data_IF_097078611797
#
_entry.id   IF_097078611797
#
_cell.length_a   1.000
_cell.length_b   1.000
_cell.length_c   1.000
_cell.angle_alpha   90.00
_cell.angle_beta   90.00
_cell.angle_gamma   90.00
#
_symmetry.space_group_name_H-M   'P 1'
#
loop_
_entity.id
_entity.type
_entity.pdbx_description
1 polymer ?
#
# COMPACT_ATOMS: atom_id res chain seq x y z
N UNK A 1 -4.94 -17.36 5.75
CA UNK A 1 -3.59 -16.56 5.78
C UNK A 1 -2.30 -17.08 6.90
N UNK A 2 -2.89 -16.76 8.23
CA UNK A 2 -1.79 -17.09 9.43
C UNK A 2 -1.52 -18.43 9.61
N UNK A 3 -1.67 -19.36 9.36
CA UNK A 3 -1.47 -20.77 8.67
C UNK A 3 -0.71 -21.53 7.94
N UNK A 4 -1.52 -20.80 6.63
CA UNK A 4 -0.33 -21.23 5.50
C UNK A 4 1.35 -20.42 5.58
N UNK A 5 1.09 -19.45 5.97
CA UNK A 5 2.45 -18.62 6.36
C UNK A 5 3.44 -19.24 7.38
N UNK A 6 2.54 -19.64 8.45
CA UNK A 6 3.41 -20.37 9.52
C UNK A 6 4.15 -21.77 9.47
N UNK A 7 3.12 -22.22 8.52
CA UNK A 7 4.34 -23.57 8.18
C UNK A 7 5.28 -23.07 6.78
N UNK A 8 5.24 -22.35 5.95
CA UNK A 8 6.31 -21.60 5.19
C UNK A 8 7.73 -21.73 5.76
N UNK A 9 7.40 -20.08 7.19
CA UNK A 9 8.22 -19.42 7.66
C UNK A 9 7.68 -19.73 9.46
N UNK A 10 8.63 -21.28 9.67
CA UNK A 10 8.04 -21.24 11.00
C UNK A 10 8.88 -20.72 11.80
N UNK A 11 9.95 -19.88 11.75
CA UNK A 11 10.99 -18.78 12.32
C UNK A 11 10.53 -17.44 12.20
N UNK A 12 9.80 -17.53 12.00
CA UNK A 12 9.01 -15.76 11.48
C UNK A 12 8.74 -15.02 12.71
N UNK A 13 9.09 -13.67 12.54
CA UNK A 13 8.74 -12.87 13.68
C UNK A 13 7.89 -12.13 13.36
N UNK A 14 6.79 -11.77 14.62
CA UNK A 14 5.84 -10.65 13.98
C UNK A 14 6.22 -9.68 13.03
N UNK A 15 7.09 -8.87 13.34
CA UNK A 15 7.74 -7.97 12.14
C UNK A 15 7.76 -9.08 10.51
N UNK A 16 8.25 -9.68 10.60
CA UNK A 16 8.48 -10.70 9.10
C UNK A 16 6.94 -10.75 8.55
N UNK A 17 6.21 -11.09 9.58
CA UNK A 17 4.59 -11.23 9.35
C UNK A 17 3.99 -10.25 8.95
N UNK A 18 4.07 -8.98 9.35
CA UNK A 18 3.69 -7.82 8.88
C UNK A 18 4.15 -7.46 7.71
N UNK A 19 5.19 -7.47 7.53
CA UNK A 19 6.22 -6.81 6.33
C UNK A 19 5.59 -7.72 5.31
N UNK A 20 5.40 -9.07 5.40
CA UNK A 20 4.97 -9.70 3.92
C UNK A 20 3.61 -9.90 4.04
N UNK A 21 2.62 -9.56 4.96
CA UNK A 21 1.63 -8.66 4.38
C UNK A 21 0.96 -7.65 3.94
N UNK A 22 2.23 -6.43 4.85
CA UNK A 22 2.27 -5.17 3.68
C UNK A 22 2.42 -5.43 2.31
N UNK A 23 3.56 -5.89 1.69
CA UNK A 23 4.18 -6.31 0.47
C UNK A 23 3.15 -7.38 -0.13
N UNK A 24 2.62 -8.17 0.31
CA UNK A 24 1.58 -8.92 -0.05
C UNK A 24 -0.27 -8.87 -0.13
N UNK A 25 -0.63 -7.93 0.76
CA UNK A 25 -1.57 -7.87 1.05
C UNK A 25 -2.62 -9.09 1.50
N UNK A 26 -1.60 -10.51 1.71
CA UNK A 26 -2.27 -11.98 1.92
C UNK A 26 -2.34 -12.59 0.03
N UNK A 27 -2.27 -11.63 -0.39
CA UNK A 27 -2.31 -12.51 -2.16
C UNK A 27 -1.48 -14.04 -2.33
N UNK A 28 -1.99 -14.97 -2.64
CA UNK A 28 -1.07 -16.43 -2.22
C UNK A 28 -0.12 -16.14 -3.27
N UNK A 29 -0.35 -15.54 -4.44
CA UNK A 29 0.73 -15.52 -5.41
C UNK A 29 2.41 -14.73 -5.03
N UNK A 30 2.06 -13.71 -4.63
CA UNK A 30 2.84 -12.92 -4.26
C UNK A 30 3.70 -13.37 -2.76
N UNK A 31 3.16 -13.98 -2.05
CA UNK A 31 3.33 -15.16 -0.43
C UNK A 31 4.07 -16.25 -1.06
N UNK A 32 3.60 -17.09 -2.39
CA UNK A 32 4.45 -17.97 -3.07
C UNK A 32 5.93 -17.47 -3.18
N UNK A 33 5.77 -16.67 -4.51
CA UNK A 33 6.99 -15.56 -4.96
C UNK A 33 8.33 -15.23 -3.85
N UNK A 34 8.09 -14.96 -2.44
CA UNK A 34 8.85 -15.05 -1.35
C UNK A 34 9.06 -16.51 -0.61
N UNK A 35 8.13 -17.09 -0.54
CA UNK A 35 8.98 -18.36 -0.03
C UNK A 35 9.59 -19.15 -1.16
N UNK A 36 9.64 -19.07 -2.22
CA UNK A 36 10.25 -19.92 -3.29
C UNK A 36 11.54 -19.42 -3.19
N UNK A 37 11.74 -18.37 -3.30
CA UNK A 37 12.85 -16.99 -3.16
C UNK A 37 13.71 -17.12 -1.63
N UNK A 38 12.84 -17.79 -0.84
CA UNK A 38 13.32 -18.28 0.72
C UNK A 38 13.60 -16.44 1.28
N UNK A 39 12.68 -15.60 0.93
CA UNK A 39 12.49 -14.39 1.24
C UNK A 39 11.56 -13.74 2.42
N UNK A 40 11.43 -14.63 3.84
CA UNK A 40 10.52 -14.51 4.34
C UNK A 40 11.00 -13.71 5.60
N UNK A 41 11.97 -13.11 5.27
CA UNK A 41 11.77 -12.52 7.18
C UNK A 41 11.72 -10.75 5.89
N UNK A 42 11.84 -9.90 6.90
CA UNK A 42 11.48 -8.43 6.54
C UNK A 42 12.34 -8.36 5.25
N UNK A 43 13.85 -8.42 5.86
CA UNK A 43 14.98 -7.18 5.20
C UNK A 43 15.51 -8.22 3.63
N UNK A 44 14.98 -9.68 3.80
CA UNK A 44 14.82 -10.28 2.48
C UNK A 44 14.04 -10.17 2.38
N UNK A 45 12.67 -10.43 2.16
CA UNK A 45 11.55 -9.78 1.38
C UNK A 45 11.94 -8.56 0.77
N UNK A 46 12.06 -7.52 1.41
CA UNK A 46 12.26 -5.68 0.71
C UNK A 46 13.47 -6.46 -0.24
N UNK A 47 15.02 -6.59 0.49
CA UNK A 47 15.63 -6.89 -0.95
C UNK A 47 15.21 -7.51 -2.13
N UNK A 48 14.30 -8.60 -1.80
CA UNK A 48 14.09 -9.32 -2.97
C UNK A 48 12.94 -8.43 -3.90
N UNK A 49 12.20 -8.01 -3.03
CA UNK A 49 11.16 -6.74 -3.64
C UNK A 49 12.08 -5.69 -4.75
N UNK A 50 13.50 -5.26 -4.52
CA UNK A 50 14.16 -4.17 -5.24
C UNK A 50 15.28 -5.04 -6.07
N UNK A 51 15.64 -6.30 -5.82
CA UNK A 51 16.22 -7.15 -6.64
C UNK A 51 15.44 -7.49 -8.09
N UNK A 52 16.38 -7.88 -9.05
CA UNK A 52 15.50 -8.27 -10.43
C UNK A 52 14.45 -9.18 -10.41
N UNK A 53 14.74 -10.29 -9.61
CA UNK A 53 13.61 -11.07 -9.19
C UNK A 53 12.45 -10.75 -8.47
N UNK A 54 12.38 -9.27 -7.91
CA UNK A 54 11.19 -8.37 -7.48
C UNK A 54 10.46 -7.88 -8.89
N UNK A 55 11.10 -7.58 -10.04
CA UNK A 55 9.84 -6.58 -11.31
C UNK A 55 8.69 -6.88 -11.38
N UNK A 56 8.39 -8.60 -10.72
CA UNK A 56 7.22 -8.70 -11.57
C UNK A 56 6.15 -8.30 -9.88
N UNK A 57 6.84 -8.10 -8.88
CA UNK A 57 6.00 -7.55 -7.93
C UNK A 57 5.82 -6.21 -7.94
N UNK A 58 7.29 -5.38 -8.45
CA UNK A 58 6.62 -4.31 -8.87
C UNK A 58 5.82 -3.55 -10.45
N UNK A 59 6.28 -4.05 -11.14
CA UNK A 59 5.63 -3.70 -12.05
C UNK A 59 4.09 -4.33 -12.30
N UNK A 60 3.45 -4.94 -11.72
CA UNK A 60 1.92 -5.69 -11.74
C UNK A 60 1.12 -4.29 -10.84
N UNK A 61 1.74 -3.78 -9.73
CA UNK A 61 1.15 -2.16 -9.86
C UNK A 61 0.64 -1.09 -10.46
N UNK A 62 1.63 -0.96 -11.48
CA UNK A 62 1.95 -0.17 -13.00
C UNK A 62 0.89 -0.51 -13.73
N UNK A 63 0.99 -1.85 -14.28
CA UNK A 63 0.05 -2.06 -15.20
C UNK A 63 -1.55 -2.22 -14.66
N UNK A 64 -1.25 -2.82 -13.59
CA UNK A 64 -2.84 -2.16 -12.79
C UNK A 64 -3.41 -0.69 -13.22
N UNK A 65 -2.82 0.47 -12.74
CA UNK A 65 -3.03 1.56 -12.83
C UNK A 65 -2.95 2.03 -14.54
N UNK A 66 -1.99 1.09 -15.49
CA UNK A 66 -2.35 1.68 -16.92
C UNK A 66 -3.34 1.11 -17.34
N UNK A 67 -3.88 -0.56 -17.23
CA UNK A 67 -4.72 -1.08 -17.78
C UNK A 67 -6.07 -0.22 -17.70
N UNK A 68 -6.31 0.17 -16.13
CA UNK A 68 -7.63 0.97 -15.78
C UNK A 68 -7.55 2.69 -16.09
N UNK A 69 -7.01 3.38 -15.99
CA UNK A 69 -7.02 4.66 -16.27
C UNK A 69 -6.28 5.01 -17.13
N UNK A 70 -5.65 4.35 -18.26
CA UNK A 70 -5.45 4.92 -19.99
C UNK A 70 -4.51 6.00 -19.90
N UNK A 71 -4.90 6.99 -20.81
CA UNK A 71 -4.46 8.17 -20.64
C UNK A 71 -4.40 9.29 -19.48
N UNK A 72 -5.32 8.99 -18.70
CA UNK A 72 -5.71 10.05 -17.43
C UNK A 72 -4.42 9.40 -16.63
N UNK A 73 -3.99 8.46 -16.30
CA UNK A 73 -3.04 8.17 -15.70
C UNK A 73 -2.13 9.15 -14.85
N UNK A 74 -1.72 9.70 -15.18
CA UNK A 74 -0.49 11.21 -14.69
C UNK A 74 -1.50 11.45 -13.24
N UNK A 75 -3.22 11.90 -13.71
CA UNK A 75 -3.30 12.35 -12.64
C UNK A 75 -4.36 11.68 -11.27
N UNK A 76 -3.96 10.60 -11.45
CA UNK A 76 -4.55 9.60 -10.81
C UNK A 76 -3.33 9.17 -9.90
N UNK A 77 -2.23 9.17 -10.87
CA UNK A 77 -0.78 9.06 -10.12
C UNK A 77 -0.62 9.46 -9.00
N UNK A 78 -0.58 11.69 -9.43
CA UNK A 78 -0.53 12.20 -8.64
C UNK A 78 -1.19 12.07 -7.61
N UNK A 79 -2.41 11.99 -7.55
CA UNK A 79 -3.67 11.79 -6.52
C UNK A 79 -3.19 11.03 -5.25
N UNK A 80 -2.86 9.62 -5.86
CA UNK A 80 -2.07 8.39 -5.03
C UNK A 80 -0.88 8.94 -4.87
N UNK A 81 0.03 9.56 -5.09
CA UNK A 81 1.34 10.26 -4.37
C UNK A 81 1.24 10.85 -3.29
N UNK A 82 0.13 11.62 -3.31
CA UNK A 82 -0.55 12.74 -2.30
C UNK A 82 -1.04 12.01 -0.84
N UNK A 83 -1.92 11.09 -1.54
CA UNK A 83 -2.45 10.26 0.03
C UNK A 83 -1.47 9.70 0.18
N UNK A 84 -0.16 8.78 -0.09
CA UNK A 84 0.76 8.33 0.22
C UNK A 84 1.79 8.85 1.13
N UNK A 85 1.86 10.07 0.42
CA UNK A 85 2.62 11.36 1.37
C UNK A 85 2.07 11.66 2.35
N UNK A 86 0.83 11.30 2.84
CA UNK A 86 -0.02 11.58 3.93
C UNK A 86 -1.12 13.02 3.69
N UNK A 87 -0.77 13.41 2.44
CA UNK A 87 -1.17 14.77 1.71
C UNK A 87 -2.60 13.97 1.21
N UNK A 88 -3.40 14.01 2.54
CA UNK A 88 -4.94 13.60 2.76
C UNK A 88 -6.48 14.18 2.93
N UNK A 89 -6.23 15.52 2.76
CA UNK A 89 -7.45 16.62 2.69
C UNK A 89 -8.02 16.69 1.30
N UNK A 90 -9.20 17.02 1.69
CA UNK A 90 -9.45 17.85 0.09
C UNK A 90 -8.92 18.95 -0.37
N UNK A 91 -8.45 19.88 0.41
CA UNK A 91 -7.54 21.05 -0.08
C UNK A 91 -6.20 20.42 -0.44
N UNK A 92 -5.78 19.53 0.01
CA UNK A 92 -3.81 19.13 -0.14
C UNK A 92 -4.32 18.39 -2.12
N UNK A 93 -5.36 17.64 -1.92
CA UNK A 93 -5.53 17.05 -3.22
C UNK A 93 -5.93 17.42 -4.09
N UNK A 94 -6.64 18.70 -4.03
CA UNK A 94 -7.10 19.82 -5.06
C UNK A 94 -5.82 20.61 -5.37
N UNK A 95 -5.07 20.79 -4.71
CA UNK A 95 -4.08 21.68 -4.72
C UNK A 95 -2.60 21.10 -6.14
N UNK A 96 -3.01 21.89 -7.12
CA UNK A 96 -1.82 21.65 -8.42
C UNK A 96 -2.53 20.74 -9.24
N UNK A 97 -3.72 20.06 -8.73
CA UNK A 97 -4.80 19.47 -9.84
C UNK A 97 -5.95 20.46 -9.78
N UNK A 98 -6.69 19.71 -11.15
CA UNK A 98 -7.46 20.60 -12.08
C UNK A 98 -8.97 20.41 -11.27
N UNK A 99 -10.38 21.26 -11.65
CA UNK A 99 -11.40 21.26 -11.39
C UNK A 99 -12.29 20.22 -10.96
N UNK A 100 -11.32 19.13 -11.86
CA UNK A 100 -12.38 17.75 -11.90
C UNK A 100 -11.58 16.14 -10.62
N UNK A 101 -11.23 17.13 -9.54
CA UNK A 101 -10.77 16.15 -8.50
C UNK A 101 -11.40 15.16 -8.09
N UNK A 102 -12.49 15.97 -7.82
CA UNK A 102 -14.09 15.29 -7.12
C UNK A 102 -14.12 13.60 -7.88
N UNK A 103 -14.17 14.06 -9.33
CA UNK A 103 -14.54 12.90 -10.45
C UNK A 103 -13.41 11.56 -10.34
N UNK A 104 -12.27 12.25 -10.41
CA UNK A 104 -11.11 11.20 -10.16
C UNK A 104 -11.41 10.29 -8.82
N UNK A 105 -11.54 11.21 -7.81
CA UNK A 105 -11.39 10.58 -6.38
C UNK A 105 -12.39 10.02 -6.11
N UNK A 106 -13.82 9.77 -6.92
CA UNK A 106 -15.05 9.05 -7.03
C UNK A 106 -14.32 7.96 -7.76
N UNK A 107 -13.98 8.04 -9.26
CA UNK A 107 -13.65 6.84 -9.52
C UNK A 107 -12.34 5.88 -8.96
N UNK A 108 -11.14 6.55 -8.16
CA UNK A 108 -10.66 5.80 -7.40
C UNK A 108 -11.22 4.98 -6.27
N UNK A 109 -12.30 5.08 -5.50
CA UNK A 109 -13.27 5.00 -4.89
C UNK A 109 -13.96 3.69 -5.29
N UNK A 110 -14.62 3.81 -6.56
CA UNK A 110 -15.39 2.71 -7.15
C UNK A 110 -13.92 1.80 -7.75
N UNK A 111 -12.99 2.13 -7.77
CA UNK A 111 -11.70 0.69 -8.06
C UNK A 111 -11.69 0.62 -6.51
N UNK A 112 -11.95 0.59 -5.21
CA UNK A 112 -11.50 0.37 -4.01
C UNK A 112 -10.24 0.40 -3.52
N UNK A 113 -9.46 1.54 -5.18
CA UNK A 113 -7.95 2.22 -4.70
C UNK A 113 -8.00 2.77 -3.47
N UNK A 114 -8.90 3.47 -3.46
CA UNK A 114 -8.90 4.77 -2.41
C UNK A 114 -10.00 4.28 -1.77
N UNK A 115 -10.09 4.43 0.04
CA UNK A 115 -11.76 4.49 0.58
C UNK A 115 -11.63 6.10 1.07
N UNK A 116 -12.59 6.42 1.81
CA UNK A 116 -12.89 8.04 2.50
C UNK A 116 -13.03 7.37 4.05
N UNK A 117 -12.17 8.15 4.82
CA UNK A 117 -11.87 8.41 5.96
C UNK A 117 -13.15 9.13 6.79
N UNK A 118 -14.06 8.81 7.66
CA UNK A 118 -14.36 9.97 8.46
C UNK A 118 -14.37 9.23 10.15
N UNK A 119 -14.00 10.69 11.12
CA UNK A 119 -13.95 10.10 12.23
C UNK A 119 -14.64 9.44 12.93
N UNK A 120 -14.28 7.85 13.25
CA UNK A 120 -15.68 7.61 14.29
C UNK A 120 -16.99 8.58 14.99
N UNK A 121 -18.11 8.00 14.79
CA UNK A 121 -19.27 8.71 15.13
C UNK A 121 -19.53 10.40 14.52
N UNK A 122 -18.20 11.16 13.85
CA UNK A 122 -18.64 12.33 14.04
C UNK A 122 -19.75 12.83 13.36
N UNK A 123 -20.44 11.99 12.46
CA UNK A 123 -21.73 12.64 11.48
C UNK A 123 -20.92 12.33 9.82
N UNK A 124 -21.97 13.36 9.10
CA UNK A 124 -21.40 14.02 7.62
C UNK A 124 -21.60 15.36 7.99
N UNK A 125 -20.21 15.41 8.60
CA UNK A 125 -18.99 16.90 8.25
C UNK A 125 -18.22 16.99 7.38
N UNK A 126 -18.80 17.90 6.95
CA UNK A 126 -18.05 18.48 5.93
C UNK A 126 -16.98 19.06 6.14
N UNK A 127 -15.58 18.53 5.71
CA UNK A 127 -14.30 19.12 5.98
C UNK A 127 -13.29 17.68 6.93
N UNK A 128 -14.40 17.07 7.14
CA UNK A 128 -13.32 16.27 8.13
C UNK A 128 -13.44 14.27 7.50
N UNK A 129 -13.72 15.05 6.30
CA UNK A 129 -13.08 13.60 5.62
C UNK A 129 -11.79 13.46 5.09
N UNK A 130 -11.42 12.50 5.34
CA UNK A 130 -9.56 11.99 4.39
C UNK A 130 -9.89 11.31 3.66
N UNK A 131 -8.49 11.00 2.48
CA UNK A 131 -8.66 9.74 1.94
C UNK A 131 -7.37 8.80 2.03
N UNK A 132 -7.66 7.31 2.20
CA UNK A 132 -6.56 6.41 2.09
C UNK A 132 -6.82 5.43 0.83
N UNK A 133 -4.93 5.11 0.94
CA UNK A 133 -5.07 3.76 0.12
C UNK A 133 -5.76 2.40 0.91
N UNK A 134 -6.47 1.43 0.57
CA UNK A 134 -7.17 0.65 1.04
C UNK A 134 -6.48 -0.61 1.12
N UNK A 135 -5.54 -0.89 0.28
CA UNK A 135 -5.03 -2.51 0.40
C UNK A 135 -3.35 -1.97 0.98
N UNK A 136 -3.19 -2.73 1.42
CA UNK A 136 -1.51 -2.86 2.34
C UNK A 136 -0.43 -2.82 1.38
N UNK A 137 -0.88 -3.79 0.12
CA UNK A 137 0.13 -4.23 -0.85
C UNK A 137 0.51 -3.12 -1.60
N UNK A 138 -0.59 -2.30 -2.00
CA UNK A 138 -0.67 -1.27 -3.19
C UNK A 138 -0.21 -0.21 -2.29
N UNK A 139 -0.42 0.36 -1.09
CA UNK A 139 0.39 1.25 -0.43
C UNK A 139 2.11 0.96 -0.38
N UNK A 140 2.28 -0.29 0.16
CA UNK A 140 3.78 -0.62 -0.38
C UNK A 140 4.42 -0.50 -1.45
N UNK A 141 3.63 -0.95 -2.53
CA UNK A 141 3.75 -0.37 -3.72
C UNK A 141 4.08 0.89 -4.39
N UNK A 142 2.99 1.61 -3.90
CA UNK A 142 3.08 3.02 -4.43
C UNK A 142 3.93 3.89 -3.43
N UNK A 143 4.36 3.45 -2.48
CA UNK A 143 5.75 4.07 -1.17
C UNK A 143 7.05 4.18 -1.42
N UNK A 144 7.19 2.60 -1.79
CA UNK A 144 8.67 1.96 -1.74
C UNK A 144 9.13 2.21 -3.60
N UNK A 145 7.86 1.05 -4.27
CA UNK A 145 8.24 0.77 -5.28
C UNK A 145 8.17 1.66 -6.79
N UNK A 146 7.20 2.42 -6.81
CA UNK A 146 7.01 3.55 -7.12
C UNK A 146 7.82 4.34 -8.01
N UNK A 147 8.72 4.65 -6.72
CA UNK A 147 9.52 5.99 -6.77
C UNK A 147 10.63 5.27 -7.74
N UNK A 148 11.40 3.90 -7.27
CA UNK A 148 12.31 3.33 -7.92
C UNK A 148 11.84 2.85 -9.31
N UNK A 149 11.08 2.92 -9.97
CA UNK A 149 10.41 2.79 -11.22
C UNK A 149 10.74 3.67 -12.01
N UNK A 150 9.98 4.70 -11.70
CA UNK A 150 10.11 6.23 -12.18
C UNK A 150 11.47 7.06 -12.59
N UNK A 151 12.74 6.37 -12.12
CA UNK A 151 13.40 6.94 -12.00
C UNK A 151 14.68 5.95 -12.71
N UNK A 152 13.94 5.33 -13.74
CA UNK A 152 14.86 4.37 -15.18
C UNK A 152 14.51 3.16 -14.54
N UNK A 153 13.90 2.71 -13.67
CA UNK A 153 14.42 1.26 -13.15
C UNK A 153 14.98 0.91 -12.71
N UNK A 154 15.55 -0.20 -12.37
CA UNK A 154 16.79 -1.04 -11.94
C UNK A 154 17.89 -0.95 -13.20
N UNK A 155 18.35 0.15 -12.63
CA UNK A 155 19.70 0.02 -13.12
C UNK A 155 20.65 -0.85 -11.78
N UNK A 156 21.36 -1.89 -12.43
CA UNK A 156 22.05 -2.68 -11.18
C UNK A 156 22.96 -2.11 -9.71
N UNK A 157 22.60 -0.60 -9.88
CA UNK A 157 23.62 0.15 -9.03
C UNK A 157 22.35 1.27 -8.21
N UNK A 158 21.48 1.61 -8.72
CA UNK A 158 20.34 2.64 -8.26
C UNK A 158 19.38 2.28 -6.89
N UNK A 159 19.51 0.31 -6.97
CA UNK A 159 18.45 -0.65 -6.20
C UNK A 159 18.61 -0.32 -4.59
N UNK A 160 20.27 0.37 -4.27
CA UNK A 160 20.16 -0.06 -2.69
C UNK A 160 20.18 1.21 -2.14
N UNK A 161 19.84 2.05 -2.76
CA UNK A 161 19.04 3.62 -2.42
C UNK A 161 18.11 2.92 -1.38
N UNK A 162 17.32 2.91 -2.82
CA UNK A 162 16.19 2.54 -2.32
C UNK A 162 15.39 1.59 -1.27
N UNK A 163 16.21 0.11 -1.38
CA UNK A 163 16.30 -0.77 -0.40
C UNK A 163 16.95 -0.02 1.05
N UNK A 164 17.73 0.22 0.77
CA UNK A 164 17.71 1.30 1.97
C UNK A 164 16.87 1.98 2.64
N UNK A 165 16.42 2.69 2.19
CA UNK A 165 15.25 4.20 2.67
C UNK A 165 13.83 3.23 2.97
N UNK A 166 13.71 2.18 1.98
CA UNK A 166 12.09 1.47 3.02
C UNK A 166 12.88 0.61 3.47
N UNK A 167 13.83 0.18 4.38
CA UNK A 167 14.13 -0.38 5.42
C UNK A 167 14.16 0.58 6.46
N UNK A 168 14.80 2.02 6.24
CA UNK A 168 14.81 2.82 7.12
C UNK A 168 13.51 3.53 7.60
N UNK A 169 12.45 3.05 6.28
CA UNK A 169 10.89 3.85 6.87
C UNK A 169 10.01 2.57 7.02
N UNK A 170 10.24 1.63 6.83
CA UNK A 170 9.51 0.31 7.52
C UNK A 170 9.08 0.29 8.60
N UNK A 171 9.66 0.28 9.62
CA UNK A 171 8.64 0.65 11.28
C UNK A 171 7.46 1.45 10.66
N UNK A 172 7.76 2.39 10.43
CA UNK A 172 6.75 3.68 10.85
C UNK A 172 5.48 2.71 9.36
N UNK A 173 5.83 2.26 8.40
CA UNK A 173 4.89 1.90 7.41
C UNK A 173 4.08 0.78 7.89
N UNK A 174 4.77 -0.27 8.70
CA UNK A 174 4.43 -1.71 9.69
C UNK A 174 3.53 -0.68 10.53
N UNK A 175 3.57 0.56 11.39
CA UNK A 175 2.36 0.66 12.44
C UNK A 175 1.04 1.09 11.83
N UNK A 176 0.94 1.94 9.86
CA UNK A 176 -0.01 1.93 9.70
C UNK A 176 -0.63 0.55 9.29
N UNK A 177 -0.22 -0.44 9.06
CA UNK A 177 -0.30 -1.40 8.18
C UNK A 177 -1.30 -2.18 9.01
N UNK A 178 -0.72 -1.83 10.55
CA UNK A 178 -1.28 -3.00 11.71
C UNK A 178 -2.43 -2.31 12.13
N UNK A 179 -2.63 -1.03 12.30
CA UNK A 179 -3.72 -0.09 12.23
C UNK A 179 -4.93 -0.78 10.98
N UNK A 180 -4.52 -0.97 10.15
CA UNK A 180 -5.36 -1.76 8.76
C UNK A 180 -5.91 -3.16 9.17
N UNK A 181 -4.98 -3.65 9.45
CA UNK A 181 -4.90 -5.14 10.02
C UNK A 181 -5.68 -5.23 11.23
N UNK A 182 -5.58 -4.82 12.16
CA UNK A 182 -7.14 -4.81 13.34
C UNK A 182 -8.22 -4.23 12.89
N UNK A 183 -8.21 -3.19 12.64
CA UNK A 183 -9.61 -3.00 11.75
C UNK A 183 -10.71 -3.97 11.08
N UNK A 184 -9.73 -4.66 10.47
CA UNK A 184 -10.07 -5.29 9.41
C UNK A 184 -10.67 -6.60 10.32
N UNK A 185 -9.58 -7.12 11.17
CA UNK A 185 -9.79 -8.60 12.07
C UNK A 185 -10.87 -8.13 13.10
N UNK A 186 -11.09 -6.62 13.48
CA UNK A 186 -12.26 -6.91 14.59
C UNK A 186 -13.43 -6.54 13.49
N UNK A 187 -14.02 -6.16 12.34
CA UNK A 187 -15.16 -5.95 12.07
C UNK A 187 -15.18 -7.43 11.00
N UNK A 188 -14.22 -8.40 10.73
CA UNK A 188 -14.32 -9.58 10.26
C UNK A 188 -15.08 -10.73 11.73
N UNK A 189 -14.22 -9.90 13.01
CA UNK A 189 -14.99 -10.90 14.32
C UNK A 189 -16.19 -11.21 14.38
N UNK A 190 -17.30 -10.28 13.79
CA UNK A 190 -18.32 -9.68 13.82
C UNK A 190 -19.02 -9.46 15.07
N UNK A 191 -18.24 -9.16 16.15
CA UNK A 191 -18.40 -8.55 17.53
C UNK A 191 -18.48 -6.86 17.43
N UNK A 192 -17.80 -6.99 15.94
CA UNK A 192 -18.12 -5.22 16.46
C UNK A 192 -19.30 -4.61 15.09
N UNK A 193 -20.06 -3.68 15.27
CA UNK A 193 -20.94 -3.31 14.26
C UNK A 193 -19.81 -2.77 13.01
N UNK A 194 -19.31 -1.35 13.98
CA UNK A 194 -18.42 -0.90 12.99
C UNK A 194 -17.07 -0.19 13.83
N UNK A 195 -15.75 0.33 13.04
CA UNK A 195 -14.83 0.07 13.67
C UNK A 195 -14.25 1.65 12.53
N UNK A 196 -13.66 2.28 13.36
CA UNK A 196 -13.44 4.07 12.95
C UNK A 196 -11.85 4.11 13.61
N UNK A 197 -11.16 4.94 13.01
CA UNK A 197 -10.17 6.08 13.35
C UNK A 197 -10.92 7.11 14.22
N UNK A 198 -10.10 7.72 15.22
CA UNK A 198 -10.44 8.67 15.83
C UNK A 198 -9.77 9.78 15.31
N UNK A 199 -8.95 9.31 14.43
CA UNK A 199 -7.86 10.30 13.09
C UNK A 199 -6.30 9.47 12.84
#
# INVERSE_FOLDING_TARGET
MVGLFRAAAPKAVPRDLLTIYAMTGGIPRYLNMLAEAEALTAEKAVRYFFSNAGEMFRSDGLRCLADEFGIESPVYQDLLDKIVEGRTRWSELQEGNGPDVAAYLKRLEAFRIIRRLTPFASGRRRGLTRWEIVEPQFDFFLRFGRPAYCLGGPTTDDCGEFEAACLAALPQHLERVLKVWFRRAWLESGEWLEVGGWW
#
